data_IF_217500812791
#
_entry.id   IF_217500812791
#
_cell.length_a   1.000
_cell.length_b   1.000
_cell.length_c   1.000
_cell.angle_alpha   90.00
_cell.angle_beta   90.00
_cell.angle_gamma   90.00
#
_symmetry.space_group_name_H-M   'P 1'
#
loop_
_entity.id
_entity.type
_entity.pdbx_description
1 polymer ?
#
# COMPACT_ATOMS: atom_id res chain seq x y z
N UNK A 1 8.35 -8.59 -10.62
CA UNK A 1 7.92 -9.91 -9.63
C UNK A 1 6.74 -11.06 -10.90
N UNK A 2 5.51 -10.25 -11.43
CA UNK A 2 5.08 -11.45 -12.01
C UNK A 2 5.29 -11.37 -13.62
N UNK A 3 7.06 -10.79 -13.92
CA UNK A 3 7.48 -11.10 -14.78
C UNK A 3 6.02 -10.88 -16.09
N UNK A 4 5.21 -9.70 -15.92
CA UNK A 4 4.57 -9.51 -17.49
C UNK A 4 4.72 -7.90 -17.80
N UNK A 5 4.52 -7.14 -18.71
CA UNK A 5 4.77 -6.06 -19.87
C UNK A 5 3.88 -5.37 -18.96
N UNK A 6 4.42 -3.96 -18.62
CA UNK A 6 4.06 -2.84 -17.65
C UNK A 6 2.48 -2.65 -18.59
N UNK A 7 2.52 -2.97 -19.59
CA UNK A 7 0.77 -2.59 -20.50
C UNK A 7 0.19 -3.84 -20.28
N UNK A 8 0.62 -4.77 -19.83
CA UNK A 8 0.37 -5.59 -19.95
C UNK A 8 -1.51 -6.24 -19.07
N UNK A 9 -2.75 -6.36 -20.01
CA UNK A 9 -4.02 -6.35 -19.70
C UNK A 9 -3.97 -7.77 -18.21
N UNK A 10 -5.52 -7.10 -17.33
CA UNK A 10 -5.68 -7.57 -15.91
C UNK A 10 -6.01 -8.83 -16.33
N UNK A 11 -6.24 -9.40 -17.29
CA UNK A 11 -6.35 -11.08 -17.67
C UNK A 11 -4.76 -12.01 -17.86
N UNK A 12 -3.83 -11.04 -18.04
CA UNK A 12 -2.30 -11.55 -18.37
C UNK A 12 -1.83 -11.34 -17.08
N UNK A 13 -1.88 -10.81 -16.05
CA UNK A 13 -1.85 -10.45 -14.93
C UNK A 13 -2.19 -11.75 -14.32
N UNK A 14 -3.47 -11.64 -13.85
CA UNK A 14 -4.29 -12.50 -13.70
C UNK A 14 -3.91 -14.11 -13.92
N UNK A 15 -3.38 -14.19 -15.45
CA UNK A 15 -2.71 -15.64 -15.82
C UNK A 15 -1.06 -15.71 -14.87
N UNK A 16 -0.54 -15.17 -14.65
CA UNK A 16 0.66 -14.93 -14.66
C UNK A 16 0.83 -15.25 -13.33
N UNK A 17 0.12 -14.36 -12.62
CA UNK A 17 -0.26 -14.89 -11.02
C UNK A 17 -0.61 -16.32 -10.59
N UNK A 18 -1.58 -16.79 -11.19
CA UNK A 18 -1.81 -18.12 -11.21
C UNK A 18 -0.97 -18.95 -10.77
N UNK A 19 0.06 -18.93 -12.67
CA UNK A 19 0.67 -19.93 -13.05
C UNK A 19 1.95 -19.73 -11.61
N UNK A 20 2.41 -18.71 -11.53
CA UNK A 20 3.43 -18.20 -10.22
C UNK A 20 3.24 -19.11 -8.79
N UNK A 21 2.01 -18.44 -8.25
CA UNK A 21 1.76 -19.39 -7.07
C UNK A 21 1.29 -20.27 -7.37
N UNK A 22 1.03 -21.19 -8.06
CA UNK A 22 0.91 -22.88 -8.10
C UNK A 22 2.25 -23.27 -8.30
N UNK A 23 3.20 -22.75 -8.49
CA UNK A 23 4.77 -22.97 -9.22
C UNK A 23 5.14 -22.64 -7.93
N UNK A 24 4.95 -21.94 -6.49
CA UNK A 24 5.57 -21.59 -5.87
C UNK A 24 5.13 -22.08 -4.18
N UNK A 25 3.46 -22.37 -4.05
CA UNK A 25 2.78 -22.85 -3.64
C UNK A 25 3.53 -24.10 -2.38
N UNK A 26 3.60 -23.78 -0.84
CA UNK A 26 4.10 -24.53 0.30
C UNK A 26 3.64 -26.00 -0.44
N UNK A 27 2.55 -26.20 -0.09
CA UNK A 27 2.01 -27.71 -0.40
C UNK A 27 2.71 -28.61 -1.65
N UNK A 28 2.94 -27.72 -2.61
CA UNK A 28 3.57 -28.50 -3.65
C UNK A 28 5.13 -28.15 -3.41
N UNK A 29 5.79 -27.39 -2.32
CA UNK A 29 6.96 -27.40 -2.49
C UNK A 29 7.54 -27.75 -0.62
N UNK A 30 6.99 -28.68 -0.08
CA UNK A 30 7.67 -28.41 1.34
C UNK A 30 8.85 -28.20 1.97
N UNK A 31 9.62 -28.93 1.20
CA UNK A 31 10.66 -28.67 1.75
C UNK A 31 11.93 -27.27 0.80
N UNK A 32 11.01 -26.19 0.54
CA UNK A 32 11.41 -25.31 -0.23
C UNK A 32 12.05 -23.97 0.22
N UNK A 33 12.81 -23.62 1.18
CA UNK A 33 12.96 -22.70 2.15
C UNK A 33 12.66 -21.21 1.27
N UNK A 34 12.99 -21.11 0.14
CA UNK A 34 12.67 -19.78 -0.36
C UNK A 34 11.48 -19.92 -1.30
N UNK A 35 10.50 -20.91 -1.22
CA UNK A 35 9.03 -21.00 -2.17
C UNK A 35 8.44 -19.86 -1.16
N UNK A 36 8.61 -20.26 -0.03
CA UNK A 36 7.40 -19.28 0.82
C UNK A 36 7.52 -17.35 0.83
N UNK A 37 8.96 -17.11 0.25
CA UNK A 37 9.20 -15.65 0.24
C UNK A 37 9.06 -15.32 -1.31
N UNK A 38 9.46 -16.92 -1.97
CA UNK A 38 8.89 -16.36 -3.40
C UNK A 38 6.91 -15.78 -3.89
N UNK A 39 6.42 -16.75 -3.03
CA UNK A 39 4.75 -17.16 -3.10
C UNK A 39 4.29 -15.71 -2.19
N UNK A 40 4.83 -15.24 -1.44
CA UNK A 40 4.37 -14.16 -0.53
C UNK A 40 4.43 -12.69 -1.76
N UNK A 41 5.79 -12.60 -2.08
CA UNK A 41 6.05 -11.63 -3.37
C UNK A 41 4.92 -11.62 -4.26
N UNK A 42 4.85 -12.85 -5.10
CA UNK A 42 4.18 -13.04 -6.05
C UNK A 42 2.32 -12.38 -5.58
N UNK A 43 1.99 -12.98 -4.42
CA UNK A 43 0.85 -12.43 -4.08
C UNK A 43 0.66 -11.39 -3.74
N UNK A 44 1.51 -10.32 -3.13
CA UNK A 44 1.84 -8.76 -3.35
C UNK A 44 1.88 -8.22 -4.48
N UNK A 45 2.45 -8.60 -5.45
CA UNK A 45 2.82 -8.16 -6.44
C UNK A 45 1.15 -8.32 -7.24
N UNK A 46 0.30 -9.36 -6.81
CA UNK A 46 -1.28 -9.40 -7.60
C UNK A 46 -2.05 -8.64 -6.61
N UNK A 47 -1.95 -8.36 -5.58
CA UNK A 47 -2.14 -7.64 -4.69
C UNK A 47 -2.49 -6.51 -5.44
N UNK A 48 -1.32 -5.69 -5.36
CA UNK A 48 -1.47 -3.97 -6.34
C UNK A 48 -1.58 -4.61 -7.74
N UNK A 49 -1.34 -5.03 -8.40
CA UNK A 49 -1.61 -4.59 -9.92
C UNK A 49 -2.51 -5.51 -10.39
N UNK A 50 -3.77 -6.15 -8.94
CA UNK A 50 -4.51 -7.15 -9.90
C UNK A 50 -5.47 -6.86 -9.37
N UNK A 51 -5.71 -5.41 -8.57
CA UNK A 51 -6.65 -4.36 -8.37
C UNK A 51 -6.53 -3.19 -9.45
N UNK A 52 -7.64 -2.66 -10.23
CA UNK A 52 -7.72 -1.36 -11.30
C UNK A 52 -6.90 -0.12 -10.32
N UNK A 53 -7.50 -0.11 -9.68
CA UNK A 53 -7.53 1.41 -8.60
C UNK A 53 -6.05 1.52 -8.51
N UNK A 54 -5.35 0.56 -7.89
CA UNK A 54 -4.03 0.00 -6.90
C UNK A 54 -2.99 -0.13 -8.46
N UNK A 55 -3.43 -0.44 -9.15
CA UNK A 55 -2.57 -1.04 -10.55
C UNK A 55 -2.59 0.67 -11.17
N UNK A 56 -3.64 1.61 -11.12
CA UNK A 56 -3.71 2.77 -12.10
C UNK A 56 -2.81 3.66 -11.07
N UNK A 57 -2.98 3.63 -9.55
CA UNK A 57 -2.28 4.35 -8.66
C UNK A 57 -0.43 4.17 -8.88
N UNK A 58 -0.29 2.84 -8.95
CA UNK A 58 1.32 1.95 -9.18
C UNK A 58 1.90 2.81 -10.73
N UNK A 59 0.54 2.57 -11.72
CA UNK A 59 1.25 2.88 -13.06
C UNK A 59 1.35 4.13 -13.00
N UNK A 60 0.61 5.10 -12.59
CA UNK A 60 0.65 6.48 -12.70
C UNK A 60 2.33 6.80 -11.75
N UNK A 61 2.75 6.17 -10.74
CA UNK A 61 4.00 6.70 -9.81
C UNK A 61 5.33 5.57 -10.23
N UNK A 62 5.10 5.36 -11.13
CA UNK A 62 6.02 3.97 -12.02
C UNK A 62 7.17 3.83 -10.73
N UNK A 63 7.03 2.89 -9.59
CA UNK A 63 7.59 2.37 -8.90
C UNK A 63 8.12 2.93 -7.73
N UNK A 64 8.08 4.54 -7.33
CA UNK A 64 7.99 4.81 -5.82
C UNK A 64 6.14 5.54 -5.39
N UNK A 65 6.65 4.87 -4.58
CA UNK A 65 5.57 5.24 -3.68
C UNK A 65 5.64 7.27 -3.50
N UNK A 66 5.09 8.03 -4.51
CA UNK A 66 5.08 9.07 -3.79
C UNK A 66 4.27 9.51 -2.68
N UNK A 67 4.38 8.64 -1.49
CA UNK A 67 3.58 8.39 -0.25
C UNK A 67 4.13 10.26 -0.39
N UNK A 68 3.39 10.79 0.04
CA UNK A 68 3.53 12.32 0.72
C UNK A 68 4.79 11.73 1.60
N UNK A 69 5.50 12.17 1.18
CA UNK A 69 6.87 11.84 2.81
C UNK A 69 6.52 12.43 3.89
N UNK A 70 6.34 11.65 5.09
CA UNK A 70 6.22 12.67 5.83
C UNK A 70 6.97 12.05 7.22
N UNK A 71 7.67 13.10 7.95
CA UNK A 71 8.46 12.30 9.13
C UNK A 71 7.05 12.40 10.20
N UNK A 72 6.27 12.86 10.54
CA UNK A 72 5.27 13.21 11.55
C UNK A 72 3.88 12.82 11.53
N UNK A 73 3.78 12.30 9.98
CA UNK A 73 2.01 11.49 10.22
C UNK A 73 2.36 9.84 9.82
N UNK A 74 1.19 8.97 10.68
CA UNK A 74 1.80 7.60 10.24
C UNK A 74 0.81 7.03 9.16
N UNK A 75 1.41 6.06 8.05
CA UNK A 75 0.09 5.68 7.19
C UNK A 75 -0.30 4.43 7.91
N UNK A 76 -1.70 4.99 8.03
CA UNK A 76 -2.76 3.92 8.50
C UNK A 76 -3.22 3.19 7.14
N UNK A 77 -3.42 1.77 7.91
CA UNK A 77 -3.81 0.92 7.11
C UNK A 77 -4.75 0.31 7.49
N UNK A 78 -5.71 -0.48 6.97
CA UNK A 78 -6.32 -2.02 7.67
C UNK A 78 -5.46 -2.79 8.55
N UNK A 79 -4.15 -3.16 8.21
CA UNK A 79 -3.85 -3.67 9.02
C UNK A 79 -3.03 -3.55 10.21
N UNK A 80 -2.83 -1.79 10.38
CA UNK A 80 -2.55 -1.22 11.55
C UNK A 80 -2.94 -0.47 12.24
N UNK A 81 -4.20 0.00 11.61
CA UNK A 81 -5.41 1.05 12.32
C UNK A 81 -5.93 0.57 13.46
N UNK A 82 -5.91 -0.23 14.09
CA UNK A 82 -6.76 -1.50 15.03
C UNK A 82 -5.60 -1.42 16.50
N UNK A 83 -4.75 -1.58 15.67
CA UNK A 83 -3.72 -1.56 17.19
C UNK A 83 -2.88 0.24 16.91
N UNK A 84 -2.61 0.26 16.22
CA UNK A 84 -2.06 1.96 16.40
C UNK A 84 -3.46 3.18 17.11
N UNK A 85 -4.29 3.12 16.40
CA UNK A 85 -5.55 4.37 16.46
C UNK A 85 -6.43 3.58 17.76
N UNK A 86 -7.04 2.62 18.19
CA UNK A 86 -8.24 2.58 18.52
C UNK A 86 -7.84 1.85 19.96
N UNK A 87 -6.63 1.60 20.17
CA UNK A 87 -5.74 1.43 21.19
C UNK A 87 -4.80 1.69 21.85
N UNK A 88 -4.84 3.15 21.10
CA UNK A 88 -4.43 4.82 21.46
C UNK A 88 -4.93 5.68 22.15
N UNK A 89 -4.14 5.77 23.16
CA UNK A 89 -4.65 6.83 24.28
C UNK A 89 -4.79 8.30 23.64
N UNK A 90 -3.87 8.30 22.78
CA UNK A 90 -3.72 10.02 22.23
C UNK A 90 -4.68 10.05 21.64
N UNK A 91 -4.87 11.55 21.17
CA UNK A 91 -6.04 12.40 20.38
C UNK A 91 -4.96 12.06 18.92
N UNK A 92 -5.83 11.37 17.79
CA UNK A 92 -5.49 11.29 16.67
C UNK A 92 -6.26 11.99 15.55
N UNK A 93 -5.54 12.78 14.66
CA UNK A 93 -6.18 13.76 13.67
C UNK A 93 -6.10 12.92 12.05
N UNK A 94 -6.75 12.20 11.75
CA UNK A 94 -6.64 11.36 10.31
C UNK A 94 -6.92 12.04 8.76
N UNK A 95 -5.95 12.18 8.12
CA UNK A 95 -6.32 12.91 6.67
C UNK A 95 -6.86 11.38 6.38
N UNK A 96 -7.82 11.54 5.10
CA UNK A 96 -8.19 10.55 4.17
C UNK A 96 -7.41 11.10 3.14
N UNK A 97 -6.94 10.36 2.04
CA UNK A 97 -6.61 10.99 0.84
C UNK A 97 -6.30 9.98 -0.17
N UNK A 98 -6.26 10.97 -1.85
CA UNK A 98 -6.22 10.02 -2.56
C UNK A 98 -5.04 10.52 -3.74
N UNK A 99 -4.09 9.37 -4.09
CA UNK A 99 -2.82 10.26 -4.79
C UNK A 99 -3.07 9.82 -6.35
N UNK A 100 -4.49 9.99 -7.04
CA UNK A 100 -4.83 10.53 -8.16
C UNK A 100 -5.66 12.30 -7.85
N UNK A 101 -5.56 12.90 -6.30
CA UNK A 101 -6.32 14.08 -6.29
C UNK A 101 -4.80 14.76 -6.13
N UNK A 102 -4.87 15.55 -7.05
CA UNK A 102 -3.38 16.92 -7.45
C UNK A 102 -4.20 18.02 -5.87
N UNK A 103 -5.33 17.93 -5.25
CA UNK A 103 -5.66 19.01 -4.11
C UNK A 103 -4.76 18.01 -3.11
N UNK A 104 -5.06 16.96 -2.63
CA UNK A 104 -3.98 16.18 -1.40
C UNK A 104 -3.21 16.18 -1.69
N UNK A 105 -1.94 16.31 -3.17
CA UNK A 105 -0.79 16.36 -3.30
C UNK A 105 -0.39 18.21 -2.52
N UNK A 106 -1.26 19.13 -2.83
CA UNK A 106 -0.97 20.45 -2.57
C UNK A 106 -1.48 20.76 -1.31
N UNK A 107 -1.60 20.19 -0.74
CA UNK A 107 -2.41 20.54 1.01
C UNK A 107 -1.48 19.75 1.98
N UNK A 108 -0.70 18.86 1.10
CA UNK A 108 0.45 17.60 1.80
C UNK A 108 1.40 18.60 2.50
N UNK A 109 2.24 19.24 2.36
CA UNK A 109 2.88 20.37 3.14
C UNK A 109 2.58 20.89 4.33
N UNK A 110 1.76 21.54 4.08
CA UNK A 110 0.64 22.36 4.82
C UNK A 110 0.30 21.41 6.40
N UNK A 111 -0.12 19.74 5.74
CA UNK A 111 -0.55 19.04 6.72
C UNK A 111 0.92 18.54 7.67
N UNK A 112 2.05 18.38 6.57
CA UNK A 112 3.21 18.42 7.82
C UNK A 112 3.74 19.07 8.33
N UNK A 113 3.73 20.79 8.35
CA UNK A 113 3.68 21.55 9.27
C UNK A 113 2.61 21.32 10.07
N UNK A 114 1.42 21.17 10.16
CA UNK A 114 0.87 21.53 11.21
C UNK A 114 1.24 19.93 12.59
N UNK A 115 1.72 18.83 11.38
CA UNK A 115 2.18 18.05 12.49
C UNK A 115 3.18 17.81 12.86
N UNK A 116 3.97 18.39 12.24
CA UNK A 116 5.12 18.97 13.39
C UNK A 116 4.88 19.85 13.99
N UNK A 117 4.28 20.99 14.28
CA UNK A 117 3.32 21.81 15.27
C UNK A 117 2.93 20.86 16.12
N UNK A 118 2.52 20.14 16.18
CA UNK A 118 1.86 19.66 17.18
C UNK A 118 2.36 18.48 17.79
N UNK A 119 3.43 17.64 17.35
CA UNK A 119 4.00 17.11 17.63
C UNK A 119 4.45 16.97 19.10
N UNK A 120 4.15 15.75 19.55
CA UNK A 120 4.05 15.21 21.07
C UNK A 120 3.10 15.47 22.06
N UNK A 121 1.78 16.16 20.93
CA UNK A 121 0.22 16.74 21.74
C UNK A 121 -0.67 15.77 20.80
N UNK A 122 -0.70 15.50 19.62
CA UNK A 122 -1.52 15.06 19.19
C UNK A 122 -0.63 14.10 18.00
N UNK A 123 -1.40 12.97 17.49
CA UNK A 123 -0.76 12.48 16.39
C UNK A 123 -1.20 12.33 15.59
N UNK A 124 -0.61 12.22 14.15
CA UNK A 124 -1.05 12.62 13.02
C UNK A 124 -1.00 11.37 12.14
N UNK A 125 -2.25 10.87 11.20
CA UNK A 125 -1.95 9.38 10.24
C UNK A 125 -2.71 10.00 9.10
N UNK A 126 -2.87 8.96 8.09
CA UNK A 126 -2.96 9.40 6.46
C UNK A 126 -3.21 8.39 6.24
N UNK A 127 -4.64 8.11 5.79
CA UNK A 127 -5.10 6.66 5.11
C UNK A 127 -5.77 7.33 3.57
N UNK A 128 -5.07 6.42 2.96
CA UNK A 128 -4.94 6.40 1.43
C UNK A 128 -6.28 5.58 0.71
N UNK A 129 -7.29 6.63 0.33
CA UNK A 129 -8.78 5.75 0.35
C UNK A 129 -8.72 4.85 -1.12
N UNK A 130 -7.78 4.76 -1.86
CA UNK A 130 -8.32 3.93 -2.74
C UNK A 130 -6.88 2.76 -2.73
N UNK A 131 -5.76 2.68 -2.02
CA UNK A 131 -4.93 1.45 -1.25
C UNK A 131 -5.63 0.88 -0.37
N UNK A 132 -6.07 1.76 0.28
CA UNK A 132 -5.71 1.35 2.29
C UNK A 132 -7.85 1.27 2.64
N UNK A 133 -8.64 1.32 1.69
CA UNK A 133 -9.36 1.22 1.74
C UNK A 133 -9.89 -0.52 1.90
N UNK A 134 -10.78 -1.08 3.13
CA UNK A 134 -11.53 -2.39 3.40
C UNK A 134 -12.11 -2.99 2.49
#
# INVERSE_FOLDING_TARGET
VLNVDPKARHGEIRNAYRKLAMKWHPDKNPDCESCLARFQSVAKAYETLGDENKRKVYDTNRGGYDSIPSDYSVRLTTENYHSIVDHSVDIWVVEVYSDLDKYCHSIAPAWDEVASDLKGFIKFGRINSQTDRT
#
